data_IF_691635086542
#
_entry.id   IF_691635086542
#
_cell.length_a   1.000
_cell.length_b   1.000
_cell.length_c   1.000
_cell.angle_alpha   90.00
_cell.angle_beta   90.00
_cell.angle_gamma   90.00
#
_symmetry.space_group_name_H-M   'P 1'
#
loop_
_entity.id
_entity.type
_entity.pdbx_description
1 polymer ?
#
# COMPACT_ATOMS: atom_id res chain seq x y z
N UNK A 1 29.04 39.74 7.26
CA UNK A 1 28.09 38.99 8.05
C UNK A 1 27.15 37.91 6.77
N UNK A 2 27.26 36.74 6.71
CA UNK A 2 26.92 35.68 5.73
C UNK A 2 27.78 34.27 6.18
N UNK A 3 29.00 34.53 6.39
CA UNK A 3 29.78 32.96 6.59
C UNK A 3 28.78 32.25 7.71
N UNK A 4 28.34 32.58 8.78
CA UNK A 4 27.73 31.64 9.84
C UNK A 4 26.24 30.77 8.97
N UNK A 5 25.74 31.68 8.22
CA UNK A 5 24.56 31.07 7.44
C UNK A 5 25.13 30.51 6.49
N UNK A 6 26.02 30.72 5.76
CA UNK A 6 26.21 29.35 4.61
C UNK A 6 27.23 28.15 5.19
N UNK A 7 27.64 28.27 6.37
CA UNK A 7 28.44 27.42 6.41
C UNK A 7 27.13 26.33 7.37
N UNK A 8 26.26 26.92 7.96
CA UNK A 8 25.00 26.21 8.42
C UNK A 8 24.65 25.39 7.31
N UNK A 9 24.19 26.37 6.47
CA UNK A 9 23.69 25.28 5.03
C UNK A 9 24.39 24.39 4.48
N UNK A 10 25.58 24.95 4.11
CA UNK A 10 26.84 23.13 4.04
C UNK A 10 26.75 22.04 5.07
N UNK A 11 26.51 22.64 5.94
CA UNK A 11 26.45 21.28 7.18
C UNK A 11 24.93 20.29 6.97
N UNK A 12 24.31 21.19 6.47
CA UNK A 12 23.10 20.92 6.22
C UNK A 12 22.83 19.80 5.01
N UNK A 13 23.61 20.17 4.02
CA UNK A 13 23.50 19.99 2.55
C UNK A 13 24.14 18.70 2.26
N UNK A 14 25.49 18.82 3.70
CA UNK A 14 26.14 17.62 3.63
C UNK A 14 26.07 16.50 4.83
N UNK A 15 25.14 16.45 5.77
CA UNK A 15 24.08 15.78 6.34
C UNK A 15 23.43 14.75 5.61
N UNK A 16 23.00 15.48 4.33
CA UNK A 16 21.76 15.02 3.71
C UNK A 16 23.03 13.80 1.93
N UNK A 17 23.96 14.23 1.80
CA UNK A 17 24.63 13.45 1.42
C UNK A 17 24.79 11.80 1.57
N UNK A 18 24.60 10.96 2.52
CA UNK A 18 25.09 9.52 2.89
C UNK A 18 23.24 9.00 2.36
N UNK A 19 22.18 9.49 2.72
CA UNK A 19 20.67 9.20 2.25
C UNK A 19 20.65 9.44 1.10
N UNK A 20 21.11 10.42 0.26
CA UNK A 20 21.09 10.85 -1.62
C UNK A 20 21.65 9.12 -1.87
N UNK A 21 23.26 9.06 -1.58
CA UNK A 21 24.33 8.22 -2.23
C UNK A 21 23.26 6.91 -1.69
N UNK A 22 22.19 6.40 -0.47
CA UNK A 22 21.67 5.41 -0.50
C UNK A 22 20.85 5.10 -1.41
N UNK A 23 20.05 5.94 -1.67
CA UNK A 23 19.04 6.36 -2.59
C UNK A 23 19.38 6.23 -4.49
N UNK A 24 20.55 6.80 -4.53
CA UNK A 24 21.05 6.60 -5.98
C UNK A 24 21.54 5.25 -6.44
N UNK A 25 22.43 4.78 -5.13
CA UNK A 25 22.39 3.23 -5.12
C UNK A 25 21.20 1.96 -5.28
N UNK A 26 20.04 2.02 -4.72
CA UNK A 26 18.93 1.49 -5.02
C UNK A 26 18.54 1.61 -6.34
N UNK A 27 18.35 2.89 -7.13
CA UNK A 27 18.10 3.40 -8.06
C UNK A 27 18.63 2.46 -9.00
N UNK A 28 20.25 2.70 -9.23
CA UNK A 28 21.33 2.00 -9.87
C UNK A 28 20.85 0.20 -9.88
N UNK A 29 20.98 -0.20 -9.01
CA UNK A 29 20.22 -1.59 -8.46
C UNK A 29 18.79 -1.93 -9.37
N UNK A 30 17.64 -0.88 -9.23
CA UNK A 30 16.60 -1.18 -9.63
C UNK A 30 16.82 -1.37 -11.48
N UNK A 31 18.12 -0.17 -12.03
CA UNK A 31 18.21 0.03 -13.36
C UNK A 31 18.60 -1.70 -13.54
N UNK A 32 19.53 -2.32 -13.01
CA UNK A 32 20.41 -3.26 -12.99
C UNK A 32 19.11 -4.38 -13.22
N UNK A 33 18.38 -4.32 -12.33
CA UNK A 33 17.39 -5.43 -12.34
C UNK A 33 16.23 -5.38 -13.32
N UNK A 34 15.98 -4.21 -13.96
CA UNK A 34 15.18 -4.40 -14.80
C UNK A 34 15.84 -4.57 -16.15
N UNK A 35 16.93 -4.32 -16.48
CA UNK A 35 17.48 -5.25 -17.92
C UNK A 35 17.72 -6.53 -18.11
N UNK A 36 17.86 -7.17 -16.56
CA UNK A 36 17.68 -8.52 -16.35
C UNK A 36 16.44 -9.39 -16.28
N UNK A 37 15.45 -8.51 -16.40
CA UNK A 37 13.51 -9.23 -15.82
C UNK A 37 13.49 -8.63 -17.48
N UNK A 38 13.69 -7.73 -18.25
CA UNK A 38 13.26 -7.71 -19.64
C UNK A 38 12.67 -8.47 -20.20
N UNK A 39 11.70 -8.35 -20.82
CA UNK A 39 10.41 -9.66 -21.71
C UNK A 39 10.91 -9.11 -23.23
N UNK A 40 11.19 -10.17 -23.89
CA UNK A 40 11.24 -10.10 -25.67
C UNK A 40 10.29 -9.25 -25.78
N UNK A 41 10.51 -8.23 -26.72
CA UNK A 41 9.43 -7.44 -27.21
C UNK A 41 9.29 -6.33 -26.52
N UNK A 42 9.60 -5.93 -24.83
CA UNK A 42 9.22 -4.76 -24.45
C UNK A 42 9.88 -3.65 -25.00
N UNK A 43 8.91 -2.28 -25.33
CA UNK A 43 9.92 -1.22 -26.35
C UNK A 43 10.28 0.15 -25.02
N UNK A 44 9.62 -0.61 -24.13
CA UNK A 44 9.92 0.71 -23.15
C UNK A 44 11.29 0.60 -22.90
N UNK A 45 12.01 2.43 -22.95
CA UNK A 45 13.18 2.38 -22.40
C UNK A 45 13.87 2.05 -20.89
N UNK A 46 15.09 1.48 -20.45
CA UNK A 46 15.16 1.56 -19.38
C UNK A 46 15.82 2.49 -19.06
N UNK A 47 15.78 3.25 -17.69
CA UNK A 47 16.05 4.63 -17.45
C UNK A 47 18.21 4.22 -17.34
N UNK A 48 18.72 4.82 -17.31
CA UNK A 48 20.69 5.12 -17.23
C UNK A 48 21.06 5.08 -15.86
N UNK A 49 21.43 4.12 -15.68
CA UNK A 49 21.85 4.19 -14.15
C UNK A 49 22.97 5.53 -13.57
N UNK A 50 22.70 6.28 -12.38
CA UNK A 50 23.05 7.31 -12.26
C UNK A 50 24.37 7.63 -11.50
N UNK A 51 25.34 8.18 -11.85
CA UNK A 51 26.77 8.47 -11.21
C UNK A 51 26.40 8.74 -9.72
N UNK A 52 27.81 7.98 -9.46
CA UNK A 52 27.87 8.01 -7.40
C UNK A 52 28.01 9.10 -6.58
N UNK A 53 28.76 9.85 -7.54
CA UNK A 53 29.15 11.00 -7.70
C UNK A 53 28.57 12.07 -7.45
N UNK A 54 28.13 12.85 -6.34
CA UNK A 54 27.10 13.66 -6.12
C UNK A 54 27.69 14.91 -7.23
N UNK A 55 28.47 15.30 -7.25
CA UNK A 55 28.92 16.44 -8.31
C UNK A 55 28.87 16.57 -9.51
N UNK A 56 29.06 15.22 -10.20
CA UNK A 56 28.33 14.96 -11.63
C UNK A 56 26.86 15.15 -11.82
N UNK A 57 26.30 14.47 -10.64
CA UNK A 57 24.50 14.96 -11.11
C UNK A 57 24.37 16.17 -11.07
N UNK A 58 24.57 17.33 -10.80
CA UNK A 58 24.71 18.71 -10.63
C UNK A 58 24.40 18.99 -12.04
N UNK A 59 25.25 18.28 -13.18
CA UNK A 59 26.08 19.08 -14.12
C UNK A 59 25.25 17.79 -15.46
N UNK A 60 24.35 16.81 -15.04
CA UNK A 60 23.69 16.05 -15.78
C UNK A 60 22.40 16.39 -15.93
N UNK A 61 22.54 16.49 -17.42
CA UNK A 61 21.29 17.44 -18.30
C UNK A 61 20.40 16.97 -18.09
N UNK A 62 20.39 15.05 -18.54
CA UNK A 62 19.01 13.93 -18.10
C UNK A 62 18.72 14.20 -17.33
N UNK A 63 19.18 15.00 -16.20
CA UNK A 63 18.21 14.44 -14.95
C UNK A 63 17.32 15.99 -14.74
N UNK A 64 17.86 16.76 -15.62
CA UNK A 64 16.68 18.31 -16.03
C UNK A 64 15.63 17.37 -16.98
N UNK A 65 15.97 16.55 -17.86
CA UNK A 65 14.95 16.33 -19.11
C UNK A 65 13.53 15.86 -18.32
N UNK A 66 12.46 17.24 -18.85
CA UNK A 66 11.32 16.76 -18.58
C UNK A 66 10.93 15.84 -19.03
N UNK A 67 10.89 14.93 -18.47
CA UNK A 67 10.40 13.57 -19.35
C UNK A 67 8.88 13.36 -19.07
N UNK A 68 8.12 14.08 -18.49
CA UNK A 68 6.62 14.26 -18.68
C UNK A 68 6.12 15.42 -20.02
N UNK A 69 6.78 16.44 -20.16
CA UNK A 69 6.67 17.47 -21.25
C UNK A 69 7.13 17.03 -22.36
N UNK A 70 8.09 16.62 -22.85
CA UNK A 70 8.29 15.87 -24.11
C UNK A 70 7.13 15.17 -25.10
N UNK A 71 6.35 15.56 -25.90
CA UNK A 71 5.29 14.61 -26.44
C UNK A 71 5.95 13.45 -26.89
N UNK A 72 5.26 12.08 -26.08
CA UNK A 72 5.79 10.75 -26.67
C UNK A 72 5.15 11.34 -28.47
N UNK A 73 6.15 10.51 -29.08
CA UNK A 73 6.69 10.46 -30.28
C UNK A 73 5.20 9.21 -31.13
N UNK A 74 4.06 9.15 -31.07
CA UNK A 74 3.16 8.69 -31.80
C UNK A 74 1.82 8.95 -30.78
N UNK A 75 1.32 7.91 -31.24
CA UNK A 75 -0.34 7.97 -30.87
C UNK A 75 -0.54 7.99 -29.48
N UNK A 76 -1.84 9.47 -28.97
CA UNK A 76 -1.40 9.50 -27.49
C UNK A 76 -2.30 8.47 -26.85
N UNK A 77 -2.18 7.39 -25.72
CA UNK A 77 -2.89 5.76 -25.84
C UNK A 77 -4.35 6.64 -25.07
N UNK A 78 -5.52 6.39 -25.23
CA UNK A 78 -6.82 6.85 -25.01
C UNK A 78 -7.35 6.88 -23.75
N UNK A 79 -6.69 5.69 -22.79
CA UNK A 79 -6.68 6.30 -21.23
C UNK A 79 -5.88 7.48 -20.87
N UNK A 80 -5.20 7.94 -21.80
CA UNK A 80 -4.30 9.15 -21.51
C UNK A 80 -5.11 10.50 -21.81
N UNK A 81 -5.77 10.63 -23.00
CA UNK A 81 -6.06 11.04 -23.55
C UNK A 81 -7.98 11.10 -23.46
N UNK A 82 -8.52 10.31 -23.79
CA UNK A 82 -9.80 10.35 -23.51
C UNK A 82 -10.41 10.00 -22.47
N UNK A 83 -11.11 11.15 -21.64
CA UNK A 83 -11.99 11.35 -20.27
C UNK A 83 -12.56 10.11 -20.42
N UNK A 84 -13.55 9.79 -21.29
CA UNK A 84 -14.61 9.01 -21.12
C UNK A 84 -14.16 7.41 -20.63
N UNK A 85 -12.71 7.20 -21.36
CA UNK A 85 -12.17 5.40 -20.95
C UNK A 85 -11.44 5.76 -19.53
N UNK A 86 -11.19 6.52 -19.37
CA UNK A 86 -10.67 6.97 -17.42
C UNK A 86 -11.72 6.58 -16.72
N UNK A 87 -12.72 7.50 -16.91
CA UNK A 87 -14.33 7.14 -16.34
C UNK A 87 -14.59 5.85 -16.49
N UNK A 88 -14.48 5.13 -17.63
CA UNK A 88 -15.16 3.72 -17.93
C UNK A 88 -13.87 2.64 -16.79
N UNK A 89 -13.07 3.07 -17.01
CA UNK A 89 -11.79 2.41 -16.19
C UNK A 89 -11.68 2.46 -14.80
N UNK A 90 -12.53 3.69 -13.84
CA UNK A 90 -12.58 3.79 -12.90
C UNK A 90 -13.85 3.49 -12.68
N UNK A 91 -14.98 3.00 -13.18
CA UNK A 91 -16.56 2.75 -13.11
C UNK A 91 -16.30 0.99 -13.19
N UNK A 92 -15.54 0.34 -13.37
CA UNK A 92 -15.31 -1.13 -13.39
C UNK A 92 -14.13 -1.55 -12.77
N UNK A 93 -13.50 -0.51 -12.30
CA UNK A 93 -12.64 -0.93 -11.00
C UNK A 93 -13.72 -0.60 -9.41
N UNK A 94 -14.56 0.67 -9.77
CA UNK A 94 -15.60 0.73 -8.29
C UNK A 94 -16.53 -0.72 -8.45
N UNK A 95 -16.65 -1.25 -9.66
CA UNK A 95 -18.01 -1.99 -9.74
C UNK A 95 -17.19 -3.84 -9.61
N UNK A 96 -15.98 -4.04 -9.50
CA UNK A 96 -15.66 -4.98 -9.23
C UNK A 96 -14.79 -5.13 -7.99
N UNK A 97 -14.65 -3.76 -7.12
CA UNK A 97 -14.81 -3.66 -5.54
C UNK A 97 -16.45 -3.67 -5.03
N UNK A 98 -16.94 -3.25 -5.11
CA UNK A 98 -18.23 -3.29 -5.19
C UNK A 98 -18.89 -4.95 -5.18
N UNK A 99 -18.56 -5.89 -5.83
CA UNK A 99 -19.11 -7.12 -5.90
C UNK A 99 -18.03 -8.14 -4.74
N UNK A 100 -16.91 -7.60 -4.60
CA UNK A 100 -15.95 -7.79 -3.41
C UNK A 100 -16.51 -8.00 -2.14
N UNK A 101 -16.79 -6.25 -1.78
CA UNK A 101 -17.71 -5.52 -0.68
C UNK A 101 -18.97 -6.65 0.02
N UNK A 102 -19.43 -6.94 -1.30
CA UNK A 102 -20.68 -7.50 -1.14
C UNK A 102 -20.55 -9.01 -0.55
N UNK A 103 -19.19 -9.72 -1.32
CA UNK A 103 -19.12 -10.84 -0.83
C UNK A 103 -18.68 -10.99 0.69
N UNK A 104 -17.80 -9.86 1.29
CA UNK A 104 -17.01 -9.85 2.00
C UNK A 104 -18.61 -9.65 3.51
N UNK A 105 -18.95 -8.64 3.19
CA UNK A 105 -20.04 -8.34 3.87
C UNK A 105 -21.38 -9.72 4.15
N UNK A 106 -21.57 -10.20 3.22
CA UNK A 106 -22.51 -11.66 3.16
C UNK A 106 -21.51 -12.56 4.33
N UNK A 107 -20.27 -13.22 3.79
CA UNK A 107 -19.64 -13.78 4.85
C UNK A 107 -19.33 -13.18 6.35
N UNK A 108 -19.39 -11.91 6.43
CA UNK A 108 -19.09 -11.40 8.11
C UNK A 108 -20.45 -11.39 8.69
N UNK A 109 -21.44 -11.17 7.82
CA UNK A 109 -23.18 -11.52 8.46
C UNK A 109 -23.58 -12.95 8.66
N UNK A 110 -23.00 -13.65 8.00
CA UNK A 110 -23.18 -14.97 8.42
C UNK A 110 -22.04 -15.60 9.66
N UNK A 111 -21.17 -15.26 9.74
CA UNK A 111 -20.14 -15.01 10.77
C UNK A 111 -20.39 -14.75 11.82
N UNK A 112 -20.97 -13.33 12.42
CA UNK A 112 -21.89 -12.85 13.41
C UNK A 112 -23.31 -13.17 13.82
N UNK A 113 -23.97 -13.91 12.74
CA UNK A 113 -25.65 -14.45 12.90
C UNK A 113 -25.02 -16.13 13.73
N UNK A 114 -24.04 -17.03 13.35
CA UNK A 114 -23.30 -18.10 13.70
C UNK A 114 -22.87 -18.07 14.86
N UNK A 115 -22.15 -17.32 15.19
CA UNK A 115 -21.48 -16.83 16.50
C UNK A 115 -23.02 -16.78 17.73
N UNK A 116 -23.68 -15.56 17.14
CA UNK A 116 -24.58 -15.40 18.03
C UNK A 116 -25.46 -16.09 18.58
N UNK A 117 -25.68 -17.02 17.70
CA UNK A 117 -26.67 -18.16 17.34
C UNK A 117 -26.37 -19.16 18.40
N UNK A 118 -24.89 -19.13 18.54
CA UNK A 118 -23.99 -20.23 19.00
C UNK A 118 -24.06 -19.97 20.89
N UNK A 119 -23.92 -18.46 20.83
CA UNK A 119 -23.80 -17.68 22.20
C UNK A 119 -25.32 -17.57 23.05
N UNK A 120 -25.83 -17.55 22.22
CA UNK A 120 -27.53 -18.03 22.64
C UNK A 120 -27.94 -19.07 23.38
N UNK A 121 -27.67 -20.29 22.57
CA UNK A 121 -28.06 -21.32 23.10
C UNK A 121 -27.20 -22.14 24.35
N UNK A 122 -26.02 -21.30 24.29
CA UNK A 122 -25.23 -21.56 25.47
C UNK A 122 -26.00 -20.87 26.23
N UNK A 123 -26.09 -19.94 26.64
CA UNK A 123 -26.92 -18.64 27.73
C UNK A 123 -28.13 -19.38 28.06
N UNK A 124 -29.18 -20.07 27.11
CA UNK A 124 -30.32 -20.83 26.88
C UNK A 124 -30.19 -21.80 27.95
N UNK A 125 -29.05 -22.67 27.35
CA UNK A 125 -28.81 -24.03 28.27
C UNK A 125 -28.36 -24.02 29.67
N UNK A 126 -27.57 -23.03 29.81
CA UNK A 126 -27.04 -22.56 30.98
C UNK A 126 -28.15 -21.94 32.16
N UNK A 127 -29.59 -21.35 31.38
CA UNK A 127 -30.71 -21.23 32.01
C UNK A 127 -31.44 -22.56 32.54
N UNK A 128 -31.13 -22.97 31.44
CA UNK A 128 -32.30 -24.50 32.06
C UNK A 128 -31.60 -25.24 32.92
N UNK A 129 -30.45 -25.62 33.03
CA UNK A 129 -29.80 -26.40 33.64
C UNK A 129 -29.45 -25.98 35.14
N UNK A 130 -29.20 -24.78 35.26
CA UNK A 130 -29.82 -23.83 36.73
C UNK A 130 -31.23 -23.87 37.42
N UNK A 131 -32.48 -24.14 36.18
CA UNK A 131 -33.39 -24.34 37.00
C UNK A 131 -34.06 -25.52 37.32
N UNK A 132 -33.11 -26.53 37.00
CA UNK A 132 -33.06 -28.05 37.34
C UNK A 132 -32.53 -28.24 38.33
N UNK A 133 -31.73 -27.17 38.94
CA UNK A 133 -30.69 -27.44 40.19
C UNK A 133 -31.58 -26.79 41.24
N UNK A 134 -32.93 -27.21 41.67
CA UNK A 134 -33.56 -26.86 42.53
C UNK A 134 -32.77 -26.76 44.07
N UNK A 135 -32.01 -25.38 44.78
CA UNK A 135 -31.13 -25.50 45.51
C UNK A 135 -31.99 -26.32 46.74
N UNK A 136 -31.71 -27.81 47.03
CA UNK A 136 -32.30 -28.77 48.26
C UNK A 136 -31.51 -28.16 49.43
N UNK A 137 -32.64 -26.70 50.53
CA UNK A 137 -31.98 -26.52 51.10
C UNK A 137 -31.22 -28.04 52.13
N UNK A 138 -30.18 -27.95 52.60
CA UNK A 138 -29.60 -28.88 53.81
C UNK A 138 -30.11 -29.23 54.51
N UNK A 139 -31.24 -29.61 55.08
CA UNK A 139 -32.04 -30.23 55.98
C UNK A 139 -30.64 -30.51 57.35
N UNK A 140 -31.10 -29.34 58.02
CA UNK A 140 -29.97 -29.35 59.39
C UNK A 140 -29.67 -30.66 60.01
N UNK A 141 -28.81 -31.40 60.10
CA UNK A 141 -28.58 -32.48 61.05
C UNK A 141 -27.93 -31.65 62.61
N UNK A 142 -29.18 -31.76 63.40
CA UNK A 142 -28.88 -31.84 64.87
C UNK A 142 -28.56 -33.32 65.32
N UNK A 143 -27.33 -33.19 65.71
CA UNK A 143 -27.41 -33.82 67.33
C UNK A 143 -25.64 -33.61 67.49
#
# INVERSE_FOLDING_TARGET
LGTKLHQATQKTISKRAPALLKAINKFNSHCANLERLRPPGCSIPIPHPLPTKLSLLREDASLHEDVWLTPSEGEIPRWLDDADVRDGIRALHTFDRCQEEARRLHIERRNLTEWLSHELTVVERAMETNEGRHFSPCRNFKT
#
